data_IF_555732655159
#
_entry.id   IF_555732655159
#
_cell.length_a   1.000
_cell.length_b   1.000
_cell.length_c   1.000
_cell.angle_alpha   90.00
_cell.angle_beta   90.00
_cell.angle_gamma   90.00
#
_symmetry.space_group_name_H-M   'P 1'
#
loop_
_entity.id
_entity.type
_entity.pdbx_description
1 polymer ?
#
# COMPACT_ATOMS: atom_id res chain seq x y z
N UNK A 1 23.94 -48.74 59.08
CA UNK A 1 23.60 -48.17 59.72
C UNK A 1 23.20 -46.61 59.36
N UNK A 2 21.56 -46.81 59.75
CA UNK A 2 20.92 -45.42 58.86
C UNK A 2 20.51 -44.59 60.13
N UNK A 3 20.64 -43.41 60.31
CA UNK A 3 20.52 -42.27 61.75
C UNK A 3 19.03 -41.40 61.08
N UNK A 4 17.82 -41.75 61.63
CA UNK A 4 16.92 -40.89 61.52
C UNK A 4 17.13 -39.62 62.08
N UNK A 5 16.63 -38.73 61.25
CA UNK A 5 16.58 -37.58 62.39
C UNK A 5 15.64 -36.70 61.92
N UNK A 6 14.26 -36.71 63.76
CA UNK A 6 13.11 -36.39 63.83
C UNK A 6 13.04 -34.85 63.02
N UNK A 7 11.38 -34.61 62.83
CA UNK A 7 10.54 -33.64 62.34
C UNK A 7 10.28 -32.99 63.80
N UNK A 8 10.30 -31.68 64.11
CA UNK A 8 9.60 -30.81 65.00
C UNK A 8 8.54 -30.52 63.57
N UNK A 9 6.89 -30.67 64.46
CA UNK A 9 5.80 -30.12 64.64
C UNK A 9 5.33 -28.91 64.57
N UNK A 10 5.59 -27.72 63.68
CA UNK A 10 4.57 -26.33 64.28
C UNK A 10 3.90 -26.01 62.69
N UNK A 11 2.57 -26.26 63.15
CA UNK A 11 1.61 -25.55 61.85
C UNK A 11 1.29 -24.19 62.76
N UNK A 12 1.49 -23.11 62.30
CA UNK A 12 0.84 -21.47 62.44
C UNK A 12 -0.69 -21.90 61.14
N UNK A 13 -1.80 -21.14 62.10
CA UNK A 13 -3.49 -21.08 61.72
C UNK A 13 -3.02 -20.11 60.14
N UNK A 14 -3.60 -20.69 59.33
CA UNK A 14 -4.07 -20.00 58.12
C UNK A 14 -5.19 -18.98 57.89
N UNK A 15 -5.15 -17.61 58.42
CA UNK A 15 -6.21 -16.78 58.26
C UNK A 15 -6.49 -16.74 56.77
N UNK A 16 -7.62 -17.42 56.56
CA UNK A 16 -8.40 -16.55 55.15
C UNK A 16 -8.92 -15.64 55.30
N UNK A 17 -8.16 -14.46 54.32
CA UNK A 17 -8.70 -13.25 53.90
C UNK A 17 -9.26 -13.57 53.03
N UNK A 18 -10.62 -13.53 52.32
CA UNK A 18 -11.13 -13.09 51.59
C UNK A 18 -10.84 -11.81 50.86
N UNK A 19 -10.05 -12.00 49.82
CA UNK A 19 -9.49 -11.14 48.66
C UNK A 19 -11.39 -11.13 47.84
N UNK A 20 -11.64 -9.83 47.81
CA UNK A 20 -12.51 -9.34 46.55
C UNK A 20 -12.11 -9.24 45.35
N UNK A 21 -11.76 -10.31 44.34
CA UNK A 21 -11.66 -10.10 43.02
C UNK A 21 -12.75 -9.07 42.20
N UNK A 22 -12.66 -7.72 42.35
CA UNK A 22 -12.99 -6.68 41.42
C UNK A 22 -13.14 -7.47 39.64
N UNK A 23 -13.99 -7.97 39.25
CA UNK A 23 -13.79 -8.46 37.85
C UNK A 23 -13.63 -7.17 36.58
N UNK A 24 -12.17 -7.30 36.44
CA UNK A 24 -12.32 -6.13 35.41
C UNK A 24 -12.94 -6.69 33.99
N UNK A 25 -13.60 -6.03 33.77
CA UNK A 25 -14.23 -6.55 31.94
C UNK A 25 -13.24 -5.98 31.16
N UNK A 26 -12.54 -6.87 30.07
CA UNK A 26 -11.87 -6.23 29.53
C UNK A 26 -12.66 -5.03 28.73
N UNK A 27 -12.33 -4.06 28.41
CA UNK A 27 -13.03 -3.18 27.35
C UNK A 27 -12.91 -3.75 26.04
N UNK A 28 -13.64 -4.00 25.30
CA UNK A 28 -14.09 -4.43 23.99
C UNK A 28 -13.25 -3.25 23.31
N UNK A 29 -11.91 -4.24 22.52
CA UNK A 29 -10.98 -3.98 21.70
C UNK A 29 -12.37 -3.45 20.69
N UNK A 30 -12.62 -2.03 20.10
CA UNK A 30 -13.11 -1.92 19.01
C UNK A 30 -13.05 -2.83 18.19
N UNK A 31 -13.25 -3.41 17.22
CA UNK A 31 -12.96 -4.05 15.38
C UNK A 31 -12.52 -2.55 14.68
N UNK A 32 -11.33 -3.00 13.85
CA UNK A 32 -11.33 -1.51 13.21
C UNK A 32 -12.40 -1.58 12.13
N UNK A 33 -13.25 -1.06 12.05
CA UNK A 33 -14.17 -0.60 10.84
C UNK A 33 -13.72 -0.89 9.93
N UNK A 34 -15.05 -1.43 8.89
CA UNK A 34 -13.73 -2.10 7.55
C UNK A 34 -13.88 -0.59 7.09
N UNK A 35 -12.88 -0.24 6.35
CA UNK A 35 -12.82 1.21 5.69
C UNK A 35 -13.47 1.35 4.77
N UNK A 36 -14.17 2.73 4.54
CA UNK A 36 -14.96 2.64 3.57
C UNK A 36 -14.97 2.73 2.63
N UNK A 37 -16.11 2.33 1.31
CA UNK A 37 -15.75 1.52 -0.23
C UNK A 37 -15.21 3.00 -0.97
N UNK A 38 -14.37 2.51 -2.17
CA UNK A 38 -13.77 3.35 -3.01
C UNK A 38 -14.66 4.19 -4.37
N UNK A 39 -16.23 3.68 -3.52
CA UNK A 39 -16.96 4.75 -4.03
C UNK A 39 -17.17 5.84 -3.75
N UNK A 40 -16.53 6.17 -2.17
CA UNK A 40 -16.88 7.65 -1.71
C UNK A 40 -15.55 8.52 -1.92
N UNK A 41 -14.26 8.01 -2.62
CA UNK A 41 -13.99 9.58 -3.11
C UNK A 41 -13.85 9.49 -4.40
N UNK A 42 -14.56 10.30 -4.64
CA UNK A 42 -14.70 10.54 -5.96
C UNK A 42 -15.48 10.51 -7.28
N UNK A 43 -16.03 9.11 -7.38
CA UNK A 43 -16.22 8.68 -8.41
C UNK A 43 -17.95 8.12 -7.90
N UNK A 44 -18.99 8.14 -8.49
CA UNK A 44 -20.20 7.16 -8.57
C UNK A 44 -19.88 6.23 -9.84
N UNK A 45 -18.96 5.88 -10.21
CA UNK A 45 -18.28 4.91 -11.44
C UNK A 45 -18.29 3.29 -10.60
N UNK A 46 -19.08 2.16 -11.51
CA UNK A 46 -18.86 0.94 -11.20
C UNK A 46 -17.35 1.36 -11.94
N UNK A 47 -16.85 0.43 -10.36
CA UNK A 47 -15.30 0.15 -10.81
C UNK A 47 -15.20 -1.34 -10.72
N UNK A 48 -14.84 -2.24 -12.02
CA UNK A 48 -14.40 -3.28 -12.67
C UNK A 48 -15.97 -3.77 -13.35
N UNK A 49 -15.94 -5.31 -13.71
CA UNK A 49 -16.83 -5.19 -15.10
C UNK A 49 -18.17 -4.97 -14.41
N UNK A 50 -19.25 -5.18 -15.22
CA UNK A 50 -20.55 -4.74 -15.35
C UNK A 50 -21.03 -5.91 -16.14
N UNK A 51 -22.46 -6.27 -15.67
CA UNK A 51 -22.95 -7.01 -16.43
C UNK A 51 -22.14 -8.22 -17.05
N UNK A 52 -22.22 -8.78 -18.27
CA UNK A 52 -21.84 -9.68 -19.08
C UNK A 52 -20.74 -9.65 -19.33
N UNK A 53 -19.81 -9.88 -18.46
CA UNK A 53 -18.47 -9.41 -18.12
C UNK A 53 -17.81 -10.82 -19.70
N UNK A 54 -16.83 -10.45 -20.39
CA UNK A 54 -16.47 -11.73 -21.07
C UNK A 54 -14.99 -11.92 -20.21
N UNK A 55 -15.50 -13.44 -19.70
CA UNK A 55 -14.49 -14.35 -18.76
C UNK A 55 -13.22 -14.70 -19.46
N UNK A 56 -11.91 -14.20 -19.40
CA UNK A 56 -10.89 -15.35 -19.87
C UNK A 56 -9.36 -15.59 -18.35
N UNK A 57 -8.98 -16.83 -18.96
CA UNK A 57 -7.81 -16.52 -17.87
C UNK A 57 -6.96 -15.69 -17.74
N UNK A 58 -6.56 -15.26 -19.11
CA UNK A 58 -5.17 -14.60 -19.31
C UNK A 58 -5.42 -13.66 -20.30
N UNK A 59 -4.86 -12.38 -20.53
CA UNK A 59 -5.26 -11.70 -21.71
C UNK A 59 -3.77 -10.90 -22.17
N UNK A 60 -3.31 -11.56 -23.56
CA UNK A 60 -2.17 -10.36 -24.06
C UNK A 60 -2.30 -9.42 -24.70
N UNK A 61 -2.26 -8.07 -24.43
CA UNK A 61 -2.41 -7.56 -24.84
C UNK A 61 -1.54 -6.76 -26.80
N UNK A 62 -1.46 -7.08 -28.19
CA UNK A 62 -0.35 -6.99 -28.79
C UNK A 62 -0.50 -5.92 -29.79
N UNK A 63 -2.06 -5.45 -29.62
CA UNK A 63 -2.26 -4.19 -30.50
C UNK A 63 -3.15 -2.82 -29.98
N UNK A 64 -3.36 -1.76 -30.35
CA UNK A 64 -3.90 -0.26 -29.75
C UNK A 64 -5.22 -0.49 -29.92
N UNK A 65 -5.78 0.16 -29.21
CA UNK A 65 -7.38 0.00 -29.00
C UNK A 65 -7.51 -0.02 -27.83
N UNK A 66 -9.22 -0.11 -27.21
CA UNK A 66 -9.96 -0.32 -26.43
C UNK A 66 -10.31 -1.97 -25.95
N UNK A 67 -9.84 -2.22 -24.45
CA UNK A 67 -10.18 -3.65 -23.87
C UNK A 67 -11.00 -3.26 -22.82
N UNK A 68 -12.14 -3.81 -23.24
CA UNK A 68 -13.53 -3.29 -21.96
C UNK A 68 -13.97 -4.99 -21.92
N UNK A 69 -15.00 -4.23 -20.23
CA UNK A 69 -15.57 -5.19 -19.80
C UNK A 69 -15.22 -6.66 -19.65
N UNK A 70 -13.74 -7.02 -19.50
CA UNK A 70 -13.42 -8.05 -19.55
C UNK A 70 -12.73 -8.66 -17.61
N UNK A 71 -13.24 -9.66 -17.53
CA UNK A 71 -13.21 -10.76 -15.86
C UNK A 71 -12.00 -10.96 -16.47
N UNK A 72 -10.56 -10.99 -16.24
CA UNK A 72 -9.82 -11.97 -16.29
C UNK A 72 -9.33 -12.46 -14.56
N UNK A 73 -10.09 -13.55 -14.91
CA UNK A 73 -9.49 -14.62 -13.49
C UNK A 73 -8.41 -15.70 -13.66
N UNK A 74 -7.48 -15.50 -12.75
CA UNK A 74 -6.36 -16.67 -13.05
C UNK A 74 -6.52 -17.78 -12.47
N UNK A 75 -7.04 -17.97 -11.89
CA UNK A 75 -7.68 -19.48 -11.23
C UNK A 75 -6.19 -19.75 -10.24
N UNK A 76 -5.48 -18.97 -9.86
CA UNK A 76 -4.43 -19.05 -9.40
C UNK A 76 -3.04 -19.15 -9.78
N UNK A 77 -2.98 -18.97 -11.39
CA UNK A 77 -1.90 -19.64 -12.00
C UNK A 77 -0.57 -19.03 -11.78
N UNK A 78 0.54 -19.56 -12.02
CA UNK A 78 1.89 -18.89 -11.77
C UNK A 78 1.99 -18.36 -13.16
N UNK A 79 1.77 -17.53 -13.67
CA UNK A 79 1.77 -16.38 -14.97
C UNK A 79 1.05 -15.11 -14.91
N UNK A 80 1.91 -13.70 -15.48
CA UNK A 80 0.94 -12.45 -15.53
C UNK A 80 0.13 -12.59 -15.99
N UNK A 81 -1.35 -11.97 -15.74
CA UNK A 81 -2.76 -12.21 -15.95
C UNK A 81 -2.77 -11.62 -17.13
N UNK A 82 -2.26 -10.14 -17.31
CA UNK A 82 -2.45 -9.38 -18.20
C UNK A 82 -1.29 -8.52 -19.00
N UNK A 83 -0.85 -9.07 -20.15
CA UNK A 83 0.39 -8.47 -20.69
C UNK A 83 0.59 -7.47 -21.40
N UNK A 84 0.41 -6.53 -21.52
CA UNK A 84 0.18 -5.30 -22.17
C UNK A 84 1.83 -4.83 -23.10
N UNK A 85 1.96 -5.08 -24.49
CA UNK A 85 3.25 -4.62 -25.19
C UNK A 85 3.13 -3.85 -26.92
N UNK A 86 1.75 -3.27 -26.95
CA UNK A 86 1.04 -2.43 -27.42
C UNK A 86 0.73 -1.09 -26.68
N UNK A 87 1.57 0.11 -27.67
CA UNK A 87 1.07 1.62 -26.97
C UNK A 87 -0.22 1.59 -27.65
N UNK A 88 -0.58 2.53 -27.11
CA UNK A 88 -1.85 3.12 -27.11
C UNK A 88 -2.94 2.48 -26.78
N UNK A 89 -3.30 1.69 -25.70
CA UNK A 89 -4.08 0.80 -25.32
C UNK A 89 -4.71 1.19 -23.84
N UNK A 90 -5.89 1.40 -24.13
CA UNK A 90 -6.83 1.35 -23.16
C UNK A 90 -7.67 0.45 -22.44
N UNK A 91 -7.47 -0.34 -21.12
CA UNK A 91 -7.88 -1.39 -20.15
C UNK A 91 -9.34 -0.49 -19.56
N UNK A 92 -10.19 -0.82 -19.76
CA UNK A 92 -10.92 0.08 -19.14
C UNK A 92 -12.26 -1.12 -18.47
N UNK A 93 -13.01 -1.09 -17.05
CA UNK A 93 -14.23 -1.28 -16.51
C UNK A 93 -13.77 -3.06 -16.79
N UNK A 94 -12.52 -3.31 -16.27
CA UNK A 94 -11.92 -5.08 -15.89
C UNK A 94 -11.70 -5.12 -14.77
N UNK A 95 -11.91 -6.33 -14.30
CA UNK A 95 -11.46 -7.02 -12.95
C UNK A 95 -10.32 -7.87 -13.29
N UNK A 96 -9.30 -8.07 -12.64
CA UNK A 96 -8.24 -9.03 -13.08
C UNK A 96 -8.08 -9.61 -11.50
N UNK A 97 -7.83 -10.95 -11.12
CA UNK A 97 -7.75 -11.57 -10.16
C UNK A 97 -7.23 -12.46 -10.01
N UNK A 98 -7.15 -13.36 -8.90
CA UNK A 98 -6.68 -14.70 -8.62
C UNK A 98 -5.47 -15.00 -9.40
N UNK A 99 -4.57 -14.20 -9.14
CA UNK A 99 -3.04 -14.73 -9.84
C UNK A 99 -2.19 -14.92 -8.72
N UNK A 100 -1.02 -15.56 -9.27
CA UNK A 100 0.42 -16.25 -8.09
C UNK A 100 1.53 -15.47 -8.63
N UNK A 101 1.26 -14.19 -9.78
CA UNK A 101 2.31 -13.55 -10.18
C UNK A 101 1.96 -12.60 -10.75
N UNK A 102 2.40 -11.12 -11.34
CA UNK A 102 2.37 -10.22 -11.73
C UNK A 102 0.46 -9.92 -12.54
N UNK A 103 -0.59 -9.43 -12.02
CA UNK A 103 -1.69 -9.15 -12.62
C UNK A 103 -1.62 -7.96 -13.83
N UNK A 104 -1.11 -7.20 -14.05
CA UNK A 104 -0.82 -6.47 -15.17
C UNK A 104 0.50 -5.76 -15.28
N UNK A 105 1.32 -6.62 -16.39
CA UNK A 105 2.47 -6.15 -17.22
C UNK A 105 2.89 -5.15 -18.08
N UNK A 106 2.86 -4.25 -17.79
CA UNK A 106 3.63 -3.11 -19.34
C UNK A 106 4.64 -3.18 -19.63
N UNK A 107 5.20 -2.97 -21.00
CA UNK A 107 6.36 -2.25 -21.74
C UNK A 107 5.85 -1.99 -22.61
N UNK A 108 5.23 -0.48 -22.61
CA UNK A 108 4.74 -0.13 -23.65
C UNK A 108 4.29 1.41 -23.34
N UNK A 109 3.67 2.06 -24.48
CA UNK A 109 3.58 3.81 -24.07
C UNK A 109 2.15 4.02 -24.35
N UNK A 110 1.74 5.33 -23.68
CA UNK A 110 0.29 5.82 -23.96
C UNK A 110 -0.53 4.41 -23.39
N UNK A 111 -0.75 4.44 -22.31
CA UNK A 111 -1.29 3.11 -21.56
C UNK A 111 -2.26 4.10 -20.36
N UNK A 112 -3.90 3.24 -20.93
CA UNK A 112 -4.91 4.23 -19.95
C UNK A 112 -5.37 3.12 -19.23
N UNK A 113 -5.53 2.73 -17.82
CA UNK A 113 -5.92 1.73 -16.99
C UNK A 113 -7.07 2.37 -16.08
N UNK A 114 -8.57 2.16 -16.51
CA UNK A 114 -9.41 3.55 -16.09
C UNK A 114 -10.77 2.19 -15.25
N UNK A 115 -10.93 2.74 -13.95
CA UNK A 115 -12.37 1.68 -13.79
C UNK A 115 -12.26 0.34 -13.69
N UNK A 116 -11.23 -0.14 -13.19
CA UNK A 116 -10.00 -1.30 -13.38
C UNK A 116 -10.27 -1.75 -11.67
N UNK A 117 -10.54 -2.96 -11.41
CA UNK A 117 -10.27 -3.85 -10.17
C UNK A 117 -9.30 -4.82 -10.00
N UNK A 118 -8.40 -4.77 -9.26
CA UNK A 118 -7.02 -5.59 -9.80
C UNK A 118 -6.56 -6.05 -8.06
N UNK A 119 -6.97 -7.38 -7.84
CA UNK A 119 -6.71 -7.85 -6.88
C UNK A 119 -6.94 -9.41 -6.24
N UNK A 120 -6.25 -9.41 -5.06
CA UNK A 120 -6.09 -11.42 -5.12
C UNK A 120 -4.51 -11.69 -6.01
N UNK A 121 -3.66 -10.93 -5.90
CA UNK A 121 -2.86 -11.47 -6.45
C UNK A 121 -1.47 -12.04 -5.62
N UNK A 122 -1.22 -12.95 -5.21
CA UNK A 122 -0.74 -14.07 -4.13
C UNK A 122 0.30 -14.96 -4.22
N UNK A 123 1.62 -14.46 -4.51
CA UNK A 123 2.52 -15.78 -4.85
C UNK A 123 3.44 -16.17 -3.34
N UNK A 124 4.00 -17.55 -3.48
CA UNK A 124 4.39 -18.20 -2.05
C UNK A 124 3.48 -18.53 -1.14
N UNK A 125 3.34 -18.36 0.26
CA UNK A 125 3.20 -18.12 1.39
C UNK A 125 3.09 -17.40 2.36
N UNK A 126 2.64 -17.02 3.25
CA UNK A 126 2.53 -15.79 4.10
C UNK A 126 3.85 -15.82 4.85
N UNK A 127 4.72 -16.92 5.44
CA UNK A 127 5.94 -17.10 5.66
C UNK A 127 7.07 -16.64 4.58
N UNK A 128 6.50 -17.19 3.41
CA UNK A 128 7.61 -17.02 2.33
C UNK A 128 6.99 -16.58 1.04
N UNK A 129 6.53 -14.78 1.07
CA UNK A 129 5.82 -14.21 0.10
C UNK A 129 6.97 -13.85 -0.62
N UNK A 130 6.24 -14.21 -1.84
CA UNK A 130 7.15 -13.56 -3.04
C UNK A 130 6.13 -12.59 -4.13
N UNK A 131 7.31 -11.70 -4.46
CA UNK A 131 6.39 -10.68 -5.21
C UNK A 131 5.40 -10.92 -6.24
N UNK A 132 4.69 -10.49 -6.05
CA UNK A 132 3.22 -10.47 -7.54
C UNK A 132 2.39 -9.07 -6.88
N UNK A 133 2.91 -8.31 -8.12
CA UNK A 133 2.65 -6.85 -8.47
C UNK A 133 1.30 -6.73 -9.13
N UNK A 134 -0.05 -5.60 -8.49
CA UNK A 134 -0.67 -6.08 -9.30
C UNK A 134 -0.81 -5.00 -10.57
N UNK A 135 0.37 -3.67 -10.66
CA UNK A 135 0.77 -3.08 -11.40
C UNK A 135 2.25 -3.08 -11.71
N UNK A 136 2.97 -3.33 -12.51
CA UNK A 136 4.11 -3.60 -13.00
C UNK A 136 4.81 -3.64 -14.61
N UNK A 137 6.41 -3.38 -15.02
CA UNK A 137 6.60 -2.58 -15.60
C UNK A 137 7.52 -1.51 -16.32
N UNK A 138 8.32 -1.57 -17.24
CA UNK A 138 8.60 -0.18 -18.05
C UNK A 138 7.63 0.84 -18.72
N UNK A 139 6.35 1.08 -18.21
CA UNK A 139 5.54 2.14 -18.98
C UNK A 139 6.27 3.72 -19.24
N UNK A 140 5.75 4.28 -20.41
CA UNK A 140 5.77 5.73 -20.69
C UNK A 140 4.26 6.46 -20.75
N UNK A 141 4.29 7.03 -20.33
CA UNK A 141 2.65 8.07 -20.40
C UNK A 141 1.70 6.94 -19.89
N UNK A 142 1.78 6.45 -18.79
CA UNK A 142 0.92 5.83 -18.04
C UNK A 142 -0.11 6.38 -17.26
N UNK A 143 -1.22 6.33 -17.41
CA UNK A 143 -2.39 6.75 -16.44
C UNK A 143 -3.18 5.65 -15.81
N UNK A 144 -3.19 5.40 -14.80
CA UNK A 144 -4.19 4.66 -13.80
C UNK A 144 -4.86 5.70 -13.25
N UNK A 145 -6.62 5.19 -13.82
CA UNK A 145 -7.14 6.26 -12.62
C UNK A 145 -8.18 5.59 -12.37
N UNK A 146 -9.35 5.94 -11.37
CA UNK A 146 -10.71 5.55 -10.79
C UNK A 146 -10.61 3.98 -10.63
N UNK A 147 -9.25 3.37 -10.11
CA UNK A 147 -9.09 2.00 -9.99
C UNK A 147 -9.03 1.56 -8.20
N UNK A 148 -9.37 0.33 -8.06
CA UNK A 148 -9.35 -0.02 -7.14
C UNK A 148 -8.42 -1.19 -7.13
N UNK A 149 -6.68 -1.52 -5.98
CA UNK A 149 -5.65 -2.00 -6.41
C UNK A 149 -5.48 -2.72 -4.80
N UNK A 150 -5.32 -4.05 -5.15
CA UNK A 150 -5.23 -4.30 -3.30
C UNK A 150 -4.95 -5.78 -3.37
N UNK A 151 -4.83 -6.22 -2.07
CA UNK A 151 -4.16 -8.11 -1.63
C UNK A 151 -3.09 -8.62 -2.68
N UNK A 152 -2.44 -7.61 -2.64
CA UNK A 152 -1.01 -8.42 -3.44
C UNK A 152 -0.20 -8.59 -2.30
N UNK A 153 0.57 -9.87 -2.84
CA UNK A 153 1.84 -10.24 -2.11
C UNK A 153 3.57 -9.40 -2.02
N UNK A 154 3.00 -8.68 -3.20
CA UNK A 154 4.59 -7.88 -3.55
C UNK A 154 3.68 -6.43 -3.20
N UNK A 155 3.86 -5.48 -4.13
CA UNK A 155 3.22 -4.04 -4.20
C UNK A 155 2.24 -3.97 -5.03
N UNK A 156 1.09 -3.23 -4.74
CA UNK A 156 0.05 -3.04 -5.67
C UNK A 156 0.66 -1.95 -7.03
N UNK A 157 1.25 -1.61 -7.24
CA UNK A 157 2.15 -0.92 -8.04
C UNK A 157 3.83 -1.34 -7.70
N UNK A 158 3.93 -1.56 -8.71
CA UNK A 158 5.89 -1.37 -8.67
C UNK A 158 6.43 -0.97 -10.03
N UNK A 159 7.22 -0.38 -10.24
CA UNK A 159 8.37 0.80 -11.57
C UNK A 159 9.44 0.68 -10.42
N UNK A 160 10.03 -0.69 -11.45
CA UNK A 160 11.56 -0.15 -11.24
C UNK A 160 12.35 -0.59 -13.05
N UNK A 161 13.64 0.00 -12.55
CA UNK A 161 14.46 -0.20 -14.71
C UNK A 161 14.19 -1.65 -15.24
N UNK A 162 14.33 -2.82 -14.80
CA UNK A 162 14.35 -3.75 -15.49
C UNK A 162 15.18 -3.75 -16.40
N UNK A 163 15.08 -3.72 -17.43
CA UNK A 163 15.34 -3.73 -18.70
C UNK A 163 15.31 -2.58 -19.39
N UNK A 164 14.50 -1.65 -19.07
CA UNK A 164 14.27 -0.31 -19.61
C UNK A 164 13.77 0.86 -18.85
N UNK A 165 13.87 2.04 -18.80
CA UNK A 165 13.32 2.86 -17.62
C UNK A 165 11.71 2.67 -18.12
N UNK A 166 11.15 3.49 -16.77
CA UNK A 166 9.70 3.94 -17.08
C UNK A 166 9.79 5.48 -16.92
N UNK A 167 8.93 6.25 -17.15
CA UNK A 167 8.50 7.69 -17.14
C UNK A 167 7.24 8.12 -17.19
N UNK A 168 6.93 9.42 -16.80
CA UNK A 168 5.52 9.77 -17.16
C UNK A 168 4.14 9.17 -16.12
N UNK A 169 4.25 8.81 -15.45
CA UNK A 169 3.18 8.15 -14.83
C UNK A 169 2.20 8.96 -14.19
N UNK A 170 0.91 8.85 -14.05
CA UNK A 170 -0.46 9.32 -13.45
C UNK A 170 -1.10 8.44 -12.77
N UNK A 171 -1.09 7.77 -11.14
CA UNK A 171 -2.08 7.65 -10.40
C UNK A 171 -3.01 8.32 -9.98
N UNK A 172 -4.25 8.60 -10.37
CA UNK A 172 -5.14 9.24 -10.06
C UNK A 172 -6.72 8.83 -9.60
N UNK A 173 -7.27 9.21 -8.71
CA UNK A 173 -8.49 8.64 -7.80
C UNK A 173 -8.54 7.32 -7.85
N UNK A 174 -7.70 6.83 -7.49
CA UNK A 174 -7.60 5.71 -7.20
C UNK A 174 -7.55 5.12 -5.77
N UNK A 175 -8.07 4.03 -5.22
CA UNK A 175 -7.88 3.22 -4.09
C UNK A 175 -7.13 2.10 -3.60
N UNK A 176 -6.12 2.29 -3.22
CA UNK A 176 -4.67 1.22 -3.16
C UNK A 176 -5.25 0.76 -1.44
N UNK A 177 -5.40 -0.49 -1.48
CA UNK A 177 -5.48 -1.11 -0.38
C UNK A 177 -4.66 -2.72 0.01
N UNK A 178 -4.81 -3.13 1.26
CA UNK A 178 -4.65 -4.57 1.92
C UNK A 178 -5.03 -4.34 3.09
N UNK A 179 -4.62 -6.18 3.46
CA UNK A 179 -5.72 -6.11 4.77
C UNK A 179 -5.43 -7.36 5.22
N UNK A 180 -6.20 -7.90 6.56
CA UNK A 180 -6.19 -9.16 6.51
C UNK A 180 -7.16 -10.03 5.97
N UNK A 181 -6.61 -10.86 5.02
CA UNK A 181 -7.83 -11.83 3.96
C UNK A 181 -9.15 -12.55 4.81
N UNK A 182 -9.93 -12.59 4.28
CA UNK A 182 -11.10 -12.42 4.37
C UNK A 182 -11.29 -14.06 4.40
N UNK A 183 -10.78 -14.83 3.59
CA UNK A 183 -10.56 -15.77 3.62
C UNK A 183 -9.09 -17.17 3.31
N UNK A 184 -8.81 -18.35 3.69
CA UNK A 184 -7.77 -18.77 2.76
C UNK A 184 -7.36 -18.78 1.65
N UNK A 185 -6.65 -18.02 0.80
CA UNK A 185 -6.38 -18.10 -0.51
C UNK A 185 -5.32 -18.33 -1.14
N UNK A 186 -4.40 -19.19 -2.02
CA UNK A 186 -3.55 -18.98 -2.73
C UNK A 186 -2.19 -19.65 -1.83
N UNK A 187 -2.56 -20.35 -0.86
CA UNK A 187 -1.67 -20.59 0.41
C UNK A 187 -1.56 -19.58 1.64
N UNK A 188 -2.38 -18.58 1.75
CA UNK A 188 -2.34 -17.55 2.35
C UNK A 188 -3.67 -18.11 3.60
N UNK A 189 -3.49 -17.45 4.94
CA UNK A 189 -4.48 -17.95 5.60
C UNK A 189 -5.42 -16.76 5.84
N UNK A 190 -7.00 -16.83 6.61
CA UNK A 190 -7.94 -15.90 6.44
C UNK A 190 -6.89 -15.08 8.14
N UNK A 191 -6.82 -14.35 7.99
CA UNK A 191 -6.36 -12.94 8.78
C UNK A 191 -5.06 -12.54 8.70
N UNK A 192 -4.62 -13.26 7.48
CA UNK A 192 -3.21 -13.02 7.34
C UNK A 192 -2.92 -11.61 6.26
N UNK A 193 -2.34 -10.94 6.49
CA UNK A 193 -1.95 -9.72 6.04
C UNK A 193 -0.92 -9.62 4.81
N UNK A 194 -1.34 -10.26 3.43
CA UNK A 194 0.07 -9.76 2.86
C UNK A 194 0.56 -8.26 2.32
N UNK A 195 1.57 -8.42 1.24
CA UNK A 195 1.93 -7.83 0.67
C UNK A 195 3.11 -6.12 1.19
N UNK A 196 3.90 -5.76 0.43
CA UNK A 196 4.83 -5.00 0.85
C UNK A 196 4.45 -3.36 0.63
N UNK A 197 4.23 -2.88 -0.31
CA UNK A 197 3.32 -1.25 -0.28
C UNK A 197 2.57 -1.09 -1.20
N UNK A 198 1.72 0.18 -0.90
CA UNK A 198 0.84 0.31 -2.14
C UNK A 198 1.48 1.02 -3.58
N UNK A 199 2.95 1.66 -3.53
CA UNK A 199 3.26 2.29 -4.84
C UNK A 199 4.88 2.16 -4.25
N UNK A 200 5.85 1.15 -4.72
CA UNK A 200 7.31 1.01 -5.10
C UNK A 200 7.89 0.99 -5.89
N UNK A 201 8.43 2.30 -5.91
CA UNK A 201 9.81 2.92 -7.37
C UNK A 201 10.95 2.89 -7.04
N UNK A 202 11.66 2.82 -8.17
CA UNK A 202 13.22 2.97 -8.40
C UNK A 202 13.81 3.15 -9.54
N UNK A 203 14.75 3.69 -9.76
CA UNK A 203 15.19 4.21 -11.13
C UNK A 203 16.70 4.22 -11.15
N UNK A 204 17.53 3.69 -11.98
CA UNK A 204 18.68 3.66 -12.27
C UNK A 204 19.50 5.13 -12.40
N UNK A 205 20.29 5.38 -11.68
CA UNK A 205 21.28 6.45 -12.05
C UNK A 205 21.41 7.06 -13.23
N UNK A 206 21.66 5.79 -14.56
CA UNK A 206 22.53 5.91 -16.24
C UNK A 206 21.02 6.11 -16.55
N UNK A 207 20.22 5.73 -15.96
CA UNK A 207 18.71 6.84 -16.98
C UNK A 207 18.46 8.62 -16.54
N UNK A 208 17.65 8.85 -17.27
CA UNK A 208 16.75 10.47 -16.72
C UNK A 208 16.19 10.00 -15.55
N UNK A 209 16.22 10.60 -14.59
CA UNK A 209 14.61 10.11 -13.42
C UNK A 209 13.64 10.17 -13.76
N UNK A 210 12.67 9.27 -13.58
CA UNK A 210 11.52 8.90 -13.78
C UNK A 210 10.43 10.07 -13.02
N UNK A 211 9.31 10.46 -13.64
CA UNK A 211 8.84 11.31 -12.90
C UNK A 211 6.92 10.48 -12.77
N UNK A 212 6.44 10.79 -11.62
CA UNK A 212 5.31 10.22 -10.55
C UNK A 212 4.43 11.13 -10.73
N UNK A 213 2.92 11.33 -10.53
CA UNK A 213 2.12 12.06 -10.17
C UNK A 213 1.18 10.93 -9.51
N UNK A 214 1.02 11.13 -8.17
CA UNK A 214 -0.04 10.09 -7.25
C UNK A 214 -1.59 11.59 -6.41
N UNK A 215 -2.55 11.32 -7.08
CA UNK A 215 -3.13 12.70 -7.01
C UNK A 215 -4.61 12.01 -6.81
N UNK A 216 -5.53 12.47 -5.19
CA UNK A 216 -6.71 12.41 -5.41
C UNK A 216 -6.71 10.93 -4.59
N UNK A 217 -5.69 10.21 -4.55
CA UNK A 217 -5.87 9.02 -4.24
C UNK A 217 -5.91 8.16 -2.84
N UNK A 218 -6.51 7.35 -2.03
CA UNK A 218 -6.43 6.67 -0.98
C UNK A 218 -5.76 5.45 -1.00
N UNK A 219 -4.89 5.77 0.49
CA UNK A 219 -3.86 4.10 0.44
C UNK A 219 -4.32 4.15 1.45
N UNK A 220 -4.29 2.23 1.95
CA UNK A 220 -4.62 2.30 3.54
C UNK A 220 -4.22 0.53 3.66
N UNK A 221 -4.01 0.10 5.00
CA UNK A 221 -4.23 -1.21 5.59
C UNK A 221 -2.04 -1.75 5.34
N UNK A 222 -1.73 -1.21 5.15
CA UNK A 222 -0.14 -1.53 4.90
C UNK A 222 0.19 -1.31 6.59
N UNK A 223 -0.18 -2.04 7.59
CA UNK A 223 0.71 -2.02 8.91
C UNK A 223 0.63 -3.22 9.52
N UNK A 224 1.11 -3.32 10.43
CA UNK A 224 1.33 -4.68 11.42
C UNK A 224 -0.41 -5.10 11.90
N UNK A 225 -0.17 -6.43 12.48
CA UNK A 225 1.05 -7.28 11.87
C UNK A 225 1.62 -7.96 10.24
N UNK A 226 1.98 -7.93 10.29
CA UNK A 226 2.91 -8.56 9.00
C UNK A 226 4.10 -9.66 8.85
N UNK A 227 4.35 -10.32 8.08
CA UNK A 227 6.02 -10.80 8.12
C UNK A 227 6.78 -9.78 7.57
N UNK A 228 6.01 -8.36 6.79
CA UNK A 228 7.19 -7.44 6.04
C UNK A 228 7.31 -6.79 6.91
N UNK A 229 8.60 -5.92 7.30
CA UNK A 229 9.00 -5.28 8.25
C UNK A 229 8.89 -3.57 7.31
N UNK A 230 8.60 -2.37 7.69
CA UNK A 230 8.48 -1.21 7.43
C UNK A 230 8.18 -1.34 6.12
N UNK A 231 6.34 -1.83 5.71
CA UNK A 231 5.74 -1.81 5.10
C UNK A 231 5.32 -0.10 5.21
N UNK A 232 4.83 0.43 3.81
CA UNK A 232 4.46 1.94 3.54
C UNK A 232 3.95 2.20 2.49
N UNK A 233 2.43 2.83 2.49
CA UNK A 233 1.62 3.07 1.42
C UNK A 233 2.88 3.65 0.23
N UNK A 234 3.42 4.89 0.02
CA UNK A 234 4.50 4.84 -0.63
C UNK A 234 6.03 4.46 0.08
N UNK A 235 6.69 3.85 -1.19
CA UNK A 235 8.00 3.49 -0.82
C UNK A 235 8.95 4.11 -1.65
N UNK A 236 9.69 5.33 -1.63
CA UNK A 236 9.58 6.04 -2.74
C UNK A 236 10.91 6.41 -2.87
N UNK A 237 11.87 5.28 -4.14
CA UNK A 237 13.17 5.16 -3.66
C UNK A 237 13.87 5.80 -4.91
N UNK A 238 15.42 6.16 -4.76
CA UNK A 238 16.66 6.73 -5.77
C UNK A 238 15.95 6.95 -6.85
N UNK A 239 16.51 7.96 -7.60
CA UNK A 239 16.35 8.96 -8.74
C UNK A 239 14.93 8.65 -9.32
N UNK A 240 13.79 9.02 -8.58
CA UNK A 240 12.46 9.11 -8.90
C UNK A 240 12.60 10.69 -8.63
N UNK A 241 11.49 11.40 -9.49
CA UNK A 241 10.73 12.55 -9.13
C UNK A 241 9.43 12.22 -8.81
N UNK A 242 8.58 12.42 -7.69
CA UNK A 242 7.26 12.12 -7.43
C UNK A 242 6.75 13.36 -6.80
N UNK A 243 5.43 13.76 -7.09
CA UNK A 243 3.97 14.16 -6.94
C UNK A 243 3.14 14.06 -6.24
N UNK A 244 2.79 14.33 -5.26
CA UNK A 244 1.60 13.64 -3.86
C UNK A 244 0.46 14.70 -4.08
N UNK A 245 -0.49 14.69 -4.28
CA UNK A 245 -1.46 15.69 -4.15
C UNK A 245 -2.46 15.82 -3.65
N UNK A 246 -3.68 16.16 -2.63
CA UNK A 246 -4.79 15.55 -2.37
C UNK A 246 -4.95 14.14 -1.91
N UNK A 247 -4.06 13.73 -1.51
CA UNK A 247 -4.28 12.54 -1.01
C UNK A 247 -4.37 12.03 0.64
N UNK A 248 -4.98 10.36 0.49
CA UNK A 248 -5.84 10.42 2.17
C UNK A 248 -5.24 8.83 2.11
N UNK A 249 -3.87 9.10 3.69
CA UNK A 249 -3.72 7.87 4.06
C UNK A 249 -4.71 7.11 4.92
N UNK A 250 -4.19 5.96 5.53
CA UNK A 250 -4.72 5.67 7.10
C UNK A 250 -4.39 4.17 6.94
N UNK A 251 -4.16 3.55 8.38
CA UNK A 251 -3.82 2.07 9.15
C UNK A 251 -2.88 2.02 7.91
N UNK A 252 -1.34 2.46 8.08
CA UNK A 252 -0.61 2.47 7.43
C UNK A 252 0.74 2.12 8.88
N UNK A 253 1.98 1.97 8.53
CA UNK A 253 2.91 1.40 9.09
C UNK A 253 3.77 2.69 9.31
N UNK A 254 3.72 2.71 7.48
CA UNK A 254 4.73 4.17 7.01
C UNK A 254 3.78 4.58 5.77
N UNK A 255 3.14 6.32 6.03
CA UNK A 255 2.40 6.73 4.69
C UNK A 255 3.41 7.22 3.98
N UNK A 256 4.75 7.56 4.09
CA UNK A 256 5.64 8.14 2.78
C UNK A 256 6.84 7.56 3.46
N UNK A 257 7.65 6.65 2.77
CA UNK A 257 9.01 6.66 2.91
C UNK A 257 9.56 7.12 1.43
N UNK A 258 10.07 7.92 1.80
CA UNK A 258 11.25 8.92 0.84
C UNK A 258 12.37 8.31 1.05
N UNK A 259 13.23 7.55 0.05
CA UNK A 259 14.28 6.70 0.45
C UNK A 259 15.39 7.54 -0.50
N UNK A 260 16.71 7.52 0.18
CA UNK A 260 17.81 8.46 0.17
C UNK A 260 18.78 7.42 -1.32
N UNK A 261 19.70 8.07 -1.77
CA UNK A 261 20.25 7.20 -2.36
C UNK A 261 21.94 7.34 -2.10
N UNK A 262 23.04 6.53 -2.27
CA UNK A 262 23.98 6.25 -2.13
C UNK A 262 25.13 6.76 -3.26
N UNK A 263 25.73 7.30 -3.23
CA UNK A 263 26.79 8.10 -4.47
C UNK A 263 26.16 8.97 -5.35
N UNK A 264 26.30 8.34 -6.85
CA UNK A 264 25.92 8.91 -7.87
C UNK A 264 24.35 9.03 -8.74
N UNK A 265 23.29 8.13 -7.62
CA UNK A 265 22.28 7.53 -8.12
C UNK A 265 20.86 8.51 -7.01
N UNK A 266 21.49 9.72 -6.29
CA UNK A 266 20.66 10.93 -5.64
C UNK A 266 19.73 10.16 -4.83
N UNK A 267 19.00 10.53 -3.81
CA UNK A 267 18.32 10.27 -3.26
C UNK A 267 16.51 10.62 -4.23
N UNK A 268 14.95 10.18 -3.92
CA UNK A 268 14.11 10.43 -3.98
C UNK A 268 14.00 11.99 -4.42
N UNK A 269 13.20 12.75 -4.98
CA UNK A 269 12.85 13.81 -5.31
C UNK A 269 11.16 13.98 -4.94
N UNK A 270 10.78 14.36 -3.73
CA UNK A 270 9.26 14.03 -3.59
C UNK A 270 8.60 15.17 -3.26
N UNK A 271 7.66 15.95 -3.30
CA UNK A 271 6.91 17.10 -3.08
C UNK A 271 5.22 16.57 -3.10
N UNK A 272 5.12 16.83 -1.24
CA UNK A 272 3.55 16.49 -0.87
C UNK A 272 2.84 17.60 -0.94
N UNK A 273 1.76 17.78 -1.49
CA UNK A 273 0.68 18.74 -1.18
C UNK A 273 -0.48 18.37 -0.48
N UNK A 274 -1.22 19.52 0.32
CA UNK A 274 -2.50 18.77 0.63
C UNK A 274 -3.01 17.32 0.95
N UNK A 275 -2.21 16.54 1.74
CA UNK A 275 -2.41 15.08 1.98
C UNK A 275 -3.12 15.14 3.47
N UNK A 276 -3.93 14.05 3.86
CA UNK A 276 -3.80 13.98 4.65
C UNK A 276 -3.49 12.58 5.57
N UNK A 277 -3.42 11.85 6.98
CA UNK A 277 -2.23 10.94 7.44
C UNK A 277 -3.39 10.95 8.87
N UNK A 278 -3.95 8.92 8.65
CA UNK A 278 -4.92 8.82 10.00
C UNK A 278 -4.56 7.78 10.60
N UNK A 279 -4.79 7.74 11.82
CA UNK A 279 -4.34 5.94 12.32
C UNK A 279 -3.60 5.35 12.10
N UNK A 280 -2.09 5.86 11.57
CA UNK A 280 -0.85 5.47 11.14
C UNK A 280 0.48 5.68 11.93
N UNK A 281 1.19 4.80 12.00
CA UNK A 281 2.47 4.92 12.95
C UNK A 281 3.49 5.59 12.43
N UNK A 282 3.56 5.92 11.01
CA UNK A 282 4.38 7.17 11.07
C UNK A 282 4.11 7.89 9.67
N UNK A 283 4.02 9.29 9.73
CA UNK A 283 3.97 9.95 8.67
C UNK A 283 4.81 9.67 7.75
N UNK A 284 5.54 10.58 7.81
CA UNK A 284 6.80 10.67 6.81
C UNK A 284 7.95 9.78 7.21
N UNK A 285 8.97 9.10 6.71
CA UNK A 285 10.21 8.66 6.89
C UNK A 285 11.02 9.02 5.50
N UNK A 286 12.36 10.03 6.27
CA UNK A 286 13.10 10.22 5.14
C UNK A 286 14.01 9.84 5.47
N UNK A 287 14.75 9.40 4.69
CA UNK A 287 16.51 8.96 4.26
C UNK A 287 17.29 9.96 3.74
N UNK A 288 18.64 10.31 4.19
CA UNK A 288 19.46 11.14 3.45
C UNK A 288 19.60 11.24 2.41
N UNK A 289 19.99 12.09 1.72
CA UNK A 289 20.41 12.50 0.81
C UNK A 289 19.00 13.06 -0.41
N UNK A 290 17.99 12.78 0.15
CA UNK A 290 16.30 12.95 -0.68
C UNK A 290 16.48 14.64 -0.72
N UNK A 291 15.67 15.01 -1.36
CA UNK A 291 14.74 16.40 -1.79
C UNK A 291 13.42 15.77 -1.39
N UNK A 292 12.73 16.89 0.03
CA UNK A 292 11.65 16.47 0.25
C UNK A 292 11.02 17.85 0.98
N UNK A 293 9.54 18.03 -0.09
CA UNK A 293 9.09 19.35 -0.11
C UNK A 293 7.25 18.96 0.49
N UNK A 294 7.44 19.29 1.82
CA UNK A 294 6.16 19.15 2.30
C UNK A 294 5.19 20.38 2.41
N UNK A 295 3.83 20.50 1.68
CA UNK A 295 2.89 22.06 1.46
C UNK A 295 1.78 21.10 2.05
N UNK A 296 1.07 21.69 3.31
CA UNK A 296 0.24 21.65 3.64
C UNK A 296 0.12 19.72 4.19
N UNK A 297 0.24 19.21 5.39
CA UNK A 297 -0.14 17.95 5.80
C UNK A 297 -0.91 17.89 6.50
N UNK A 298 -1.63 17.30 6.49
CA UNK A 298 -2.91 17.12 7.69
C UNK A 298 -2.48 15.74 8.12
N UNK A 299 -2.62 15.99 9.77
CA UNK A 299 -2.15 14.95 10.82
C UNK A 299 -3.60 15.10 11.63
N UNK A 300 -3.95 13.93 11.35
CA UNK A 300 -5.13 13.14 12.25
C UNK A 300 -5.23 12.87 13.21
N UNK A 301 -5.73 11.57 13.92
CA UNK A 301 -5.76 10.99 15.21
C UNK A 301 -4.89 9.89 14.45
N UNK A 302 -4.60 9.14 16.30
CA UNK A 302 -3.68 8.09 15.69
C UNK A 302 -2.52 7.78 15.13
N UNK A 303 -1.72 9.11 14.93
CA UNK A 303 -0.65 8.81 14.40
C UNK A 303 0.61 8.97 15.10
N UNK A 304 1.82 8.24 15.78
CA UNK A 304 2.50 7.53 16.90
C UNK A 304 3.32 8.56 16.66
N UNK A 305 4.21 8.84 15.34
CA UNK A 305 5.23 9.64 14.22
C UNK A 305 5.07 10.52 13.06
N UNK A 306 4.94 11.45 13.72
CA UNK A 306 4.81 12.75 12.64
C UNK A 306 5.97 12.29 11.10
N UNK A 307 7.18 12.73 11.71
CA UNK A 307 8.65 12.41 11.10
C UNK A 307 9.64 11.74 11.65
N UNK A 308 9.64 10.72 10.96
CA UNK A 308 11.10 10.12 11.30
C UNK A 308 12.22 10.45 10.34
N UNK A 309 13.69 10.96 11.01
CA UNK A 309 14.57 10.63 9.91
C UNK A 309 15.35 9.44 10.46
N UNK A 310 15.79 9.39 8.91
CA UNK A 310 17.42 8.13 8.96
C UNK A 310 18.24 8.57 8.58
N UNK A 311 19.38 8.41 9.43
CA UNK A 311 20.85 8.58 8.90
C UNK A 311 21.56 10.12 9.02
N UNK A 312 20.15 11.27 10.14
CA UNK A 312 20.79 12.04 10.43
C UNK A 312 20.72 13.53 9.34
N UNK A 313 19.39 13.13 8.24
CA UNK A 313 19.01 13.74 7.39
C UNK A 313 18.29 14.28 6.77
N UNK A 314 16.44 14.03 7.22
CA UNK A 314 15.62 14.63 6.51
C UNK A 314 16.23 16.13 6.44
N UNK A 315 17.13 16.78 6.69
CA UNK A 315 17.42 18.28 6.55
C UNK A 315 17.92 19.23 6.06
N UNK A 316 18.48 18.35 4.95
CA UNK A 316 19.48 19.07 3.54
C UNK A 316 18.59 19.35 2.29
N UNK A 317 17.84 20.05 2.07
CA UNK A 317 16.80 20.66 1.21
C UNK A 317 15.95 20.02 1.50
N UNK A 318 15.33 20.09 2.72
CA UNK A 318 13.87 19.24 2.99
C UNK A 318 13.07 20.57 3.42
N UNK A 319 11.68 21.30 2.62
CA UNK A 319 11.14 22.28 3.15
C UNK A 319 9.77 22.01 3.37
N UNK A 320 9.67 21.53 4.77
CA UNK A 320 8.60 21.26 5.47
C UNK A 320 7.62 22.59 6.26
N UNK A 321 6.29 22.96 5.46
CA UNK A 321 5.44 24.19 5.59
C UNK A 321 4.20 23.66 6.06
N UNK A 322 3.28 24.53 7.06
CA UNK A 322 1.67 24.20 6.72
C UNK A 322 0.81 23.06 6.87
N UNK A 323 1.66 22.56 8.37
CA UNK A 323 0.92 21.49 9.02
C UNK A 323 -0.37 21.99 9.44
N UNK A 324 -1.19 21.28 8.93
CA UNK A 324 -2.61 20.93 9.75
C UNK A 324 -3.15 20.17 10.55
N UNK A 325 -4.95 20.66 11.18
CA UNK A 325 -5.40 19.53 11.75
C UNK A 325 -6.69 19.18 10.62
N UNK A 326 -6.87 17.66 10.01
CA UNK A 326 -7.80 17.66 8.86
C UNK A 326 -8.94 17.67 9.58
N UNK A 327 -10.01 17.22 9.21
CA UNK A 327 -11.04 17.08 8.89
C UNK A 327 -11.43 15.39 9.53
N UNK A 328 -12.67 15.06 10.33
CA UNK A 328 -12.43 13.58 10.39
C UNK A 328 -12.61 12.71 9.14
N UNK A 329 -11.79 11.39 9.24
CA UNK A 329 -11.43 10.54 7.96
C UNK A 329 -12.85 10.31 7.08
N UNK A 330 -13.79 10.20 7.62
CA UNK A 330 -14.95 10.18 7.24
C UNK A 330 -15.55 11.12 6.11
N UNK A 331 -15.43 12.19 6.61
CA UNK A 331 -16.11 13.45 6.23
C UNK A 331 -14.41 13.91 4.41
N UNK A 332 -13.07 13.23 5.25
CA UNK A 332 -12.46 13.93 4.10
C UNK A 332 -12.29 13.07 3.07
N UNK A 333 -13.01 11.26 3.00
CA UNK A 333 -12.77 10.89 2.16
C UNK A 333 -14.21 11.63 1.47
N UNK A 334 -15.36 11.71 1.83
CA UNK A 334 -16.60 12.22 1.24
C UNK A 334 -16.58 13.19 0.20
N UNK A 335 -16.00 14.45 0.88
CA UNK A 335 -15.90 15.69 0.31
C UNK A 335 -14.14 16.41 0.41
N UNK A 336 -13.53 15.13 0.19
CA UNK A 336 -12.00 15.74 -0.12
C UNK A 336 -11.42 16.13 1.08
N UNK A 337 -10.21 17.13 1.12
CA UNK A 337 -9.32 18.18 2.10
C UNK A 337 -9.61 19.34 1.66
N UNK A 338 -9.67 19.84 2.59
CA UNK A 338 -10.33 21.64 2.52
C UNK A 338 -8.92 22.17 1.61
N UNK A 339 -9.01 23.56 0.79
CA UNK A 339 -7.84 23.90 0.68
C UNK A 339 -7.59 25.18 0.89
#
# INVERSE_FOLDING_TARGET
MRQLIPFPAHWPAIVLSAALFAAVVPAAIAQPSVPPSPQEIGSQQNIGCTGDARLVQRLSITRPGVYENILVDGEWIENTLVKITADGVTLRNCEIRNGRHNAVTISAKDVVIDSCKIHHVLAGTYADQRDAHGITGQPHNLTVRNCEIGMTSGDAVQFDPGRGAWDNVLLENCTFWTGPLAADAAGFKKGERPGENAVDTKQRASNPRSRMTIRRCLMYGWNQPSQISNMAALNLKNHVEVRVEDCLFRDNEICFRVRGGTGEHGGAVVAIENCAVYDSQVAVRAEDGVHLTIKRLGLGDGIANKLVSVGGGAGRGSDITGQFTPPPFEKAVKEGIPR
#
